data_IF_634602749086
#
_entry.id   IF_634602749086
#
_cell.length_a   1.000
_cell.length_b   1.000
_cell.length_c   1.000
_cell.angle_alpha   90.00
_cell.angle_beta   90.00
_cell.angle_gamma   90.00
#
_symmetry.space_group_name_H-M   'P 1'
#
loop_
_entity.id
_entity.type
_entity.pdbx_description
1 polymer ?
#
# COMPACT_ATOMS: atom_id res chain seq x y z
N UNK A 1 8.07 5.48 13.20
CA UNK A 1 6.70 6.59 13.26
C UNK A 1 6.28 6.64 11.77
N UNK A 2 5.07 6.27 11.76
CA UNK A 2 4.52 6.59 10.07
C UNK A 2 4.44 8.11 9.44
N UNK A 3 5.41 8.33 8.64
CA UNK A 3 5.41 9.38 7.69
C UNK A 3 4.20 10.38 7.47
N UNK A 4 3.45 9.83 8.38
CA UNK A 4 2.09 10.17 7.70
C UNK A 4 1.30 11.53 8.11
N UNK A 5 0.44 12.23 6.90
CA UNK A 5 0.06 13.50 6.86
C UNK A 5 -0.72 14.28 8.20
N UNK A 6 -0.94 15.10 8.72
CA UNK A 6 -2.17 15.19 9.53
C UNK A 6 -1.69 15.73 11.29
N UNK A 7 -0.29 16.18 11.26
CA UNK A 7 0.06 16.52 12.42
C UNK A 7 0.01 17.89 13.02
N UNK A 8 -0.30 18.45 14.49
CA UNK A 8 -0.32 19.77 15.30
C UNK A 8 -0.03 20.08 16.04
N UNK A 9 0.47 20.55 16.34
CA UNK A 9 1.35 21.33 17.83
C UNK A 9 -0.54 21.41 18.91
N UNK A 10 -1.60 21.58 18.31
CA UNK A 10 -2.70 21.97 19.27
C UNK A 10 -3.23 20.88 19.96
N UNK A 11 -2.50 19.31 19.29
CA UNK A 11 -3.65 18.73 19.92
C UNK A 11 -2.78 16.91 19.74
N UNK A 12 -2.32 15.81 20.39
CA UNK A 12 -2.08 15.16 20.26
C UNK A 12 -2.93 13.83 19.09
N UNK A 13 -1.42 13.72 18.54
CA UNK A 13 -2.40 12.91 16.99
C UNK A 13 -2.97 11.62 17.88
N UNK A 14 -4.02 11.59 16.83
CA UNK A 14 -5.03 10.54 17.32
C UNK A 14 -4.64 9.35 15.58
N UNK A 15 -4.43 8.08 17.25
CA UNK A 15 -4.09 6.98 16.42
C UNK A 15 -4.96 6.04 16.08
N UNK A 16 -4.80 5.12 14.69
CA UNK A 16 -6.03 3.86 14.52
C UNK A 16 -6.45 3.41 15.88
N UNK A 17 -5.61 2.83 16.93
CA UNK A 17 -5.95 2.71 18.09
C UNK A 17 -7.10 3.04 19.05
N UNK A 18 -6.82 4.75 18.86
CA UNK A 18 -7.84 5.42 19.65
C UNK A 18 -9.03 5.60 19.00
N UNK A 19 -9.10 5.39 17.36
CA UNK A 19 -10.09 5.08 17.06
C UNK A 19 -11.16 3.60 16.72
N UNK A 20 -10.35 2.74 16.79
CA UNK A 20 -10.65 1.35 17.39
C UNK A 20 -11.10 1.49 18.88
N UNK A 21 -10.42 2.19 20.00
CA UNK A 21 -11.36 2.08 21.47
C UNK A 21 -12.56 3.00 21.48
N UNK A 22 -12.63 3.89 20.45
CA UNK A 22 -13.92 4.76 20.48
C UNK A 22 -15.21 4.09 19.65
N UNK A 23 -14.36 3.88 18.62
CA UNK A 23 -15.45 2.82 17.47
C UNK A 23 -15.44 1.51 17.22
N UNK A 24 -16.97 1.14 16.91
CA UNK A 24 -16.81 -0.41 17.70
C UNK A 24 -17.28 -1.32 15.98
N UNK A 25 -17.47 -0.31 15.60
CA UNK A 25 -17.30 -1.36 13.90
C UNK A 25 -16.09 -0.71 13.05
N UNK A 26 -16.46 -1.75 11.94
CA UNK A 26 -14.72 -2.04 11.35
C UNK A 26 -14.11 -0.04 11.19
N UNK A 27 -12.74 -0.35 11.40
CA UNK A 27 -11.71 1.00 11.51
C UNK A 27 -10.35 0.44 10.11
N UNK A 28 -10.78 1.46 9.57
CA UNK A 28 -9.70 1.22 8.00
C UNK A 28 -9.01 2.25 8.31
N UNK A 29 -7.16 2.16 8.21
CA UNK A 29 -6.25 3.00 8.68
C UNK A 29 -5.73 2.83 7.16
N UNK A 30 -5.53 4.58 6.89
CA UNK A 30 -5.04 5.07 5.46
C UNK A 30 -3.77 5.87 5.53
N UNK A 31 -2.62 5.89 6.03
CA UNK A 31 -1.87 6.40 6.38
C UNK A 31 -0.23 6.13 6.06
N UNK A 32 0.59 6.00 4.89
CA UNK A 32 1.61 5.75 4.31
C UNK A 32 1.93 3.55 4.54
N UNK A 33 1.24 3.37 4.98
CA UNK A 33 1.59 1.96 5.10
C UNK A 33 2.16 1.42 4.11
N UNK A 34 3.21 0.62 4.52
CA UNK A 34 3.66 -0.37 3.54
C UNK A 34 3.24 -1.64 3.82
N UNK A 35 3.47 -3.34 3.04
CA UNK A 35 3.02 -4.36 3.83
C UNK A 35 3.51 -4.70 4.92
N UNK A 36 4.95 -4.41 4.95
CA UNK A 36 5.61 -4.97 6.47
C UNK A 36 5.05 -4.24 7.99
N UNK A 37 4.50 -2.93 7.21
CA UNK A 37 4.16 -2.12 9.08
C UNK A 37 2.81 -2.52 8.65
N UNK A 38 2.08 -3.27 7.40
CA UNK A 38 0.62 -3.37 7.76
C UNK A 38 0.56 -4.91 8.33
N UNK A 39 1.04 -6.04 8.13
CA UNK A 39 1.62 -7.45 8.58
C UNK A 39 2.00 -7.09 10.09
N UNK A 40 2.43 -6.19 10.71
CA UNK A 40 3.06 -6.01 12.17
C UNK A 40 1.68 -5.57 12.99
N UNK A 41 1.01 -4.26 12.08
CA UNK A 41 -0.41 -4.21 13.00
C UNK A 41 -1.65 -4.48 13.00
N UNK A 42 -2.23 -5.38 11.63
CA UNK A 42 -3.45 -5.60 11.62
C UNK A 42 -3.10 -6.96 13.08
N UNK A 43 -2.55 -7.91 12.99
CA UNK A 43 -2.47 -9.00 13.94
C UNK A 43 -2.21 -8.13 15.77
N UNK A 44 -2.15 -6.75 15.70
CA UNK A 44 -2.40 -6.52 16.77
C UNK A 44 -3.66 -5.85 17.25
N UNK A 45 -4.36 -6.11 16.43
CA UNK A 45 -6.16 -5.49 17.00
C UNK A 45 -6.41 -4.08 16.54
N UNK A 46 -5.51 -3.52 16.24
CA UNK A 46 -5.46 -1.84 16.24
C UNK A 46 -6.36 -1.30 15.33
N UNK A 47 -6.83 -2.27 14.00
CA UNK A 47 -7.57 -1.33 12.64
C UNK A 47 -7.85 -2.91 12.18
N UNK A 48 -9.04 -3.05 11.33
CA UNK A 48 -9.44 -3.58 10.65
C UNK A 48 -9.12 -4.09 8.58
N UNK A 49 -8.77 -3.35 8.44
CA UNK A 49 -7.92 -2.67 6.97
C UNK A 49 -7.13 -1.65 6.99
N UNK A 50 -6.47 -2.19 6.01
CA UNK A 50 -5.38 -0.91 5.57
C UNK A 50 -5.89 -0.31 4.16
N UNK A 51 -5.84 1.06 3.61
CA UNK A 51 -5.81 1.23 2.06
C UNK A 51 -4.09 1.62 1.68
N UNK A 52 -4.10 1.41 0.48
CA UNK A 52 -3.02 1.47 -0.14
C UNK A 52 -3.57 2.58 -1.44
N UNK A 53 -3.34 4.26 -1.04
CA UNK A 53 -3.23 4.65 -2.47
C UNK A 53 -2.40 4.91 -3.39
N UNK A 54 -1.18 5.72 -2.77
CA UNK A 54 -0.09 5.82 -3.69
C UNK A 54 0.86 4.57 -4.54
N UNK A 55 0.84 3.91 -3.74
CA UNK A 55 1.26 2.44 -4.16
C UNK A 55 0.09 1.65 -5.18
N UNK A 56 -0.79 1.70 -5.23
CA UNK A 56 -2.42 1.41 -6.30
C UNK A 56 -1.65 2.09 -7.71
N UNK A 57 -1.17 3.40 -7.36
CA UNK A 57 -1.51 3.85 -8.40
C UNK A 57 -0.04 3.58 -9.73
N UNK A 58 0.85 3.17 -9.49
CA UNK A 58 1.33 2.10 -9.73
C UNK A 58 1.89 0.93 -10.22
N UNK A 59 0.46 -0.02 -9.41
CA UNK A 59 1.18 -1.30 -9.37
C UNK A 59 -0.69 -2.15 -9.32
N UNK A 60 -1.69 -2.10 -10.54
CA UNK A 60 -3.36 -2.82 -10.65
C UNK A 60 -3.23 -3.81 -10.13
N UNK A 61 -1.96 -4.63 -9.58
CA UNK A 61 -2.60 -5.83 -9.20
C UNK A 61 -1.71 -5.99 -7.70
N UNK A 62 -1.58 -4.74 -6.88
CA UNK A 62 -0.81 -4.77 -5.63
C UNK A 62 -0.93 -5.57 -4.87
N UNK A 63 -2.80 -6.25 -4.43
CA UNK A 63 -2.98 -6.82 -3.93
C UNK A 63 -1.94 -8.74 -3.97
N UNK A 64 -2.05 -8.85 -5.23
CA UNK A 64 -1.68 -10.10 -5.78
C UNK A 64 -0.12 -10.28 -5.80
N UNK A 65 0.81 -8.79 -5.56
CA UNK A 65 1.83 -8.80 -5.49
C UNK A 65 2.13 -9.04 -3.60
N UNK A 66 1.06 -8.82 -3.21
CA UNK A 66 1.29 -8.60 -1.53
C UNK A 66 1.12 -9.96 -1.16
N UNK A 67 -0.19 -11.28 -2.03
CA UNK A 67 -0.07 -12.10 -1.55
C UNK A 67 1.00 -13.01 -1.60
N UNK A 68 2.18 -12.88 -2.96
CA UNK A 68 2.54 -14.12 -3.29
C UNK A 68 3.76 -13.64 -3.12
N UNK A 69 4.08 -12.68 -2.46
CA UNK A 69 5.37 -11.78 -2.32
C UNK A 69 6.11 -11.30 -3.35
N UNK A 70 5.69 -10.66 -4.60
CA UNK A 70 5.82 -10.29 -5.71
C UNK A 70 6.84 -8.97 -5.39
N UNK A 71 7.64 -8.27 -5.74
CA UNK A 71 7.89 -7.04 -6.03
C UNK A 71 7.03 -6.12 -6.74
N UNK A 72 6.89 -4.77 -5.76
CA UNK A 72 6.13 -4.00 -6.41
C UNK A 72 6.55 -2.33 -7.42
N UNK A 73 5.93 -2.24 -8.01
CA UNK A 73 6.87 -0.97 -8.73
C UNK A 73 6.50 0.20 -7.96
N UNK A 74 7.36 0.74 -7.54
CA UNK A 74 7.79 1.94 -6.65
C UNK A 74 6.33 3.02 -7.25
N UNK A 75 6.23 3.93 -5.90
CA UNK A 75 5.28 5.37 -5.99
C UNK A 75 5.62 5.90 -7.36
N UNK A 76 4.80 6.05 -8.25
CA UNK A 76 5.00 6.60 -9.57
C UNK A 76 5.32 8.27 -9.50
N UNK A 77 5.62 9.14 -10.30
CA UNK A 77 6.14 10.48 -9.90
C UNK A 77 5.02 11.60 -9.97
N UNK A 78 5.29 12.69 -8.81
CA UNK A 78 4.22 13.26 -8.46
C UNK A 78 3.30 13.90 -9.48
N UNK A 79 3.74 14.34 -10.81
CA UNK A 79 3.19 14.60 -11.57
C UNK A 79 1.50 13.64 -12.64
N UNK A 80 2.33 12.17 -12.17
CA UNK A 80 0.97 11.21 -12.32
C UNK A 80 -0.37 11.25 -11.55
N UNK A 81 -0.40 12.07 -10.38
CA UNK A 81 -1.22 11.89 -9.34
C UNK A 81 -2.57 12.97 -9.83
N UNK A 82 -2.40 13.68 -10.63
CA UNK A 82 -3.40 14.74 -10.82
C UNK A 82 -3.16 15.56 -12.27
N UNK A 83 -2.16 15.65 -13.21
CA UNK A 83 -1.72 16.08 -14.25
C UNK A 83 -2.47 15.43 -15.11
N UNK A 84 -3.25 16.55 -15.82
CA UNK A 84 -4.15 15.77 -17.24
C UNK A 84 -3.17 16.15 -18.74
N UNK A 85 -1.95 16.97 -18.88
CA UNK A 85 -1.27 16.96 -19.53
C UNK A 85 -0.45 15.42 -19.64
N UNK A 86 -0.76 14.57 -18.82
CA UNK A 86 0.15 13.79 -19.47
C UNK A 86 -0.84 12.62 -20.28
N UNK A 87 -2.09 13.12 -20.20
CA UNK A 87 -3.04 11.78 -21.01
C UNK A 87 -3.11 10.51 -20.11
N UNK A 88 -3.38 9.22 -21.14
CA UNK A 88 -2.65 8.26 -20.18
C UNK A 88 -1.86 7.32 -19.93
N UNK A 89 -0.03 8.44 -19.92
CA UNK A 89 0.58 8.02 -19.37
C UNK A 89 0.29 7.87 -17.66
N UNK A 90 1.10 6.95 -16.95
CA UNK A 90 0.84 7.17 -15.93
C UNK A 90 -0.41 6.94 -15.31
N UNK A 91 -1.60 7.03 -15.90
CA UNK A 91 -2.70 6.66 -15.26
C UNK A 91 -3.40 4.98 -15.55
N UNK A 92 -3.48 4.45 -16.58
CA UNK A 92 -4.10 3.10 -17.21
C UNK A 92 -3.11 2.32 -17.87
N UNK A 93 -1.96 2.93 -17.70
CA UNK A 93 -0.26 2.09 -18.67
C UNK A 93 0.20 1.72 -18.03
N UNK A 94 0.18 1.49 -16.40
CA UNK A 94 1.01 0.97 -15.33
C UNK A 94 0.88 -0.65 -15.82
N UNK A 95 1.70 -1.63 -15.96
CA UNK A 95 1.60 -3.32 -16.33
C UNK A 95 1.49 -3.97 -14.53
N UNK A 96 0.86 -4.99 -15.20
CA UNK A 96 1.06 -5.91 -13.81
C UNK A 96 2.22 -6.47 -14.07
N UNK A 97 2.69 -6.98 -12.47
CA UNK A 97 4.06 -7.84 -12.31
C UNK A 97 4.06 -9.10 -13.34
N UNK A 98 4.51 -9.35 -13.82
CA UNK A 98 5.28 -10.39 -14.83
C UNK A 98 5.79 -11.92 -14.00
N UNK A 99 5.35 -12.40 -13.70
CA UNK A 99 6.36 -13.72 -12.87
C UNK A 99 6.94 -14.30 -14.22
N UNK A 100 8.16 -14.48 -13.77
CA UNK A 100 9.09 -15.21 -14.55
C UNK A 100 8.80 -16.68 -14.65
N UNK A 101 8.26 -17.10 -15.55
CA UNK A 101 7.88 -18.58 -15.80
C UNK A 101 9.16 -19.58 -15.46
N UNK A 102 9.34 -19.73 -14.55
CA UNK A 102 10.39 -20.83 -13.74
C UNK A 102 10.59 -21.67 -14.93
N UNK A 103 11.63 -21.47 -15.82
CA UNK A 103 12.67 -22.61 -16.78
C UNK A 103 12.98 -23.62 -15.58
N UNK A 104 12.89 -24.91 -15.65
CA UNK A 104 13.28 -26.02 -14.60
C UNK A 104 14.67 -25.82 -13.79
N UNK A 105 14.88 -26.02 -13.17
CA UNK A 105 16.42 -26.10 -12.53
C UNK A 105 15.88 -27.46 -12.52
N UNK A 106 17.02 -27.86 -13.79
CA UNK A 106 17.33 -29.62 -13.63
C UNK A 106 18.15 -29.48 -12.74
N UNK A 107 17.83 -30.10 -11.17
CA UNK A 107 19.06 -30.91 -10.60
C UNK A 107 19.35 -32.18 -11.80
N UNK A 108 21.38 -31.65 -11.78
CA UNK A 108 21.88 -32.53 -12.48
C UNK A 108 22.52 -33.69 -11.32
N UNK A 109 22.16 -34.97 -11.87
CA UNK A 109 22.67 -35.87 -11.00
C UNK A 109 24.24 -35.47 -10.03
#
# INVERSE_FOLDING_TARGET
MLDGFGYSSESRTLTVLDTKKAFKSTVMANNSYTRDTDEDVIPSSADDLVGYARLFISNPDLVECFRNDWPVNPVPDYKFFWDSATSDEGYNTFGHYKPRSNCHVEEQP
#
